data_IF_166631917479
#
_entry.id   IF_166631917479
#
_cell.length_a   1.000
_cell.length_b   1.000
_cell.length_c   1.000
_cell.angle_alpha   90.00
_cell.angle_beta   90.00
_cell.angle_gamma   90.00
#
_symmetry.space_group_name_H-M   'P 1'
#
loop_
_entity.id
_entity.type
_entity.pdbx_description
1 polymer ?
#
# COMPACT_ATOMS: atom_id res chain seq x y z
N UNK A 1 9.83 41.67 11.38
CA UNK A 1 10.36 41.13 12.67
C UNK A 1 9.41 40.39 12.27
N UNK A 2 10.41 39.17 12.23
CA UNK A 2 9.57 37.86 11.99
C UNK A 2 9.32 36.79 12.87
N UNK A 3 7.84 36.60 13.43
CA UNK A 3 7.28 35.58 14.42
C UNK A 3 6.80 34.84 13.93
N UNK A 4 7.80 33.96 13.50
CA UNK A 4 6.73 32.74 12.79
C UNK A 4 7.36 31.51 13.61
N UNK A 5 7.46 31.48 14.86
CA UNK A 5 7.72 30.48 15.76
C UNK A 5 6.33 29.41 15.76
N UNK A 6 5.98 28.90 15.16
CA UNK A 6 4.90 27.60 15.07
C UNK A 6 5.64 27.09 16.65
N UNK A 7 5.18 26.94 17.33
CA UNK A 7 5.59 26.01 19.01
C UNK A 7 4.49 25.02 18.98
N UNK A 8 5.14 23.88 18.93
CA UNK A 8 5.33 22.23 19.21
C UNK A 8 5.89 21.61 19.69
N UNK A 9 5.18 20.80 21.09
CA UNK A 9 6.06 19.80 21.73
C UNK A 9 6.91 19.04 21.12
N UNK A 10 6.91 18.39 19.71
CA UNK A 10 7.85 17.77 18.98
C UNK A 10 7.76 18.33 17.50
N UNK A 11 9.07 18.03 17.02
CA UNK A 11 8.91 18.61 15.35
C UNK A 11 9.67 17.31 14.94
N UNK A 12 8.75 16.81 13.55
CA UNK A 12 8.88 15.98 12.65
C UNK A 12 9.94 16.03 11.67
N UNK A 13 10.98 15.52 11.42
CA UNK A 13 11.04 15.41 10.08
C UNK A 13 11.35 14.50 8.48
N UNK A 14 10.28 14.97 8.11
CA UNK A 14 9.88 13.93 6.76
C UNK A 14 8.30 13.84 7.27
N UNK A 15 7.89 14.28 6.24
CA UNK A 15 6.08 13.45 6.10
C UNK A 15 6.58 12.37 5.03
N UNK A 16 7.04 11.78 5.03
CA UNK A 16 6.94 10.01 4.57
C UNK A 16 6.31 9.38 5.19
N UNK A 17 5.82 7.35 4.78
CA UNK A 17 5.39 7.05 5.42
C UNK A 17 5.41 7.24 6.90
N UNK A 18 6.61 7.07 7.56
CA UNK A 18 6.82 7.14 8.54
C UNK A 18 7.00 7.65 9.50
N UNK A 19 7.10 9.69 9.27
CA UNK A 19 6.73 11.07 9.93
C UNK A 19 5.33 10.95 10.11
N UNK A 20 4.59 10.29 8.83
CA UNK A 20 3.06 10.24 9.02
C UNK A 20 2.66 9.50 9.70
N UNK A 21 3.09 8.36 10.07
CA UNK A 21 2.35 7.38 11.15
C UNK A 21 2.89 7.77 13.07
N UNK A 22 4.74 8.44 12.80
CA UNK A 22 4.44 9.10 13.90
C UNK A 22 4.02 10.66 14.68
N UNK A 23 3.46 11.22 13.84
CA UNK A 23 2.17 12.36 13.83
C UNK A 23 1.48 12.24 14.21
N UNK A 24 0.68 11.01 13.69
CA UNK A 24 -0.66 10.54 14.14
C UNK A 24 -1.16 9.97 15.08
N UNK A 25 0.57 9.29 15.92
CA UNK A 25 0.50 8.42 17.15
C UNK A 25 0.55 9.97 17.84
N UNK A 26 1.47 10.46 17.94
CA UNK A 26 1.19 11.56 19.59
C UNK A 26 0.37 12.94 18.78
N UNK A 27 -0.35 13.28 17.87
CA UNK A 27 -1.58 14.07 17.87
C UNK A 27 -2.80 12.97 17.93
N UNK A 28 -2.97 11.55 17.91
CA UNK A 28 -3.43 10.96 18.83
C UNK A 28 -3.44 10.57 20.14
N UNK A 29 -2.15 10.98 21.09
CA UNK A 29 -2.59 10.82 22.40
C UNK A 29 -2.19 13.06 22.60
N UNK A 30 -2.89 13.91 21.90
CA UNK A 30 -3.00 14.91 22.07
C UNK A 30 -1.89 15.69 22.62
N UNK A 31 -0.43 15.34 21.60
CA UNK A 31 0.73 15.83 21.33
C UNK A 31 0.58 16.98 20.35
N UNK A 32 1.25 18.18 20.69
CA UNK A 32 1.26 18.83 19.95
C UNK A 32 2.55 18.83 18.62
N UNK A 33 2.39 18.62 17.20
CA UNK A 33 3.49 18.32 16.22
C UNK A 33 3.59 19.16 14.97
N UNK A 34 4.73 19.70 14.68
CA UNK A 34 4.89 20.42 13.30
C UNK A 34 5.81 19.41 12.65
N UNK A 35 5.68 18.91 11.51
CA UNK A 35 5.71 18.22 10.74
C UNK A 35 6.38 18.63 9.54
N UNK A 36 7.57 19.00 9.20
CA UNK A 36 8.43 19.64 8.21
C UNK A 36 9.07 18.57 6.67
N UNK A 37 8.82 19.21 5.75
CA UNK A 37 9.11 17.97 4.30
C UNK A 37 9.52 19.15 3.41
N UNK A 38 10.46 18.24 3.15
CA UNK A 38 11.30 18.97 2.06
C UNK A 38 10.78 19.35 0.73
N UNK A 39 9.90 18.08 0.70
CA UNK A 39 9.47 18.08 -0.55
C UNK A 39 7.80 18.42 -0.82
N UNK A 40 7.33 19.33 -2.25
CA UNK A 40 5.92 20.03 -2.46
C UNK A 40 5.15 18.91 -1.72
N UNK A 41 5.07 17.50 -1.63
CA UNK A 41 4.38 16.98 -1.29
C UNK A 41 4.78 15.61 -0.18
N UNK A 42 3.55 15.11 0.65
CA UNK A 42 3.66 14.16 1.26
C UNK A 42 3.45 13.03 0.84
N UNK A 43 4.19 12.34 1.91
CA UNK A 43 3.80 10.32 1.16
C UNK A 43 5.70 9.92 1.22
N UNK A 44 6.44 11.05 0.75
CA UNK A 44 8.09 10.84 0.73
C UNK A 44 8.48 9.74 -0.48
N UNK A 45 8.90 8.76 -0.14
CA UNK A 45 9.18 7.61 -1.47
C UNK A 45 7.53 7.24 -1.87
N UNK A 46 6.44 6.66 -0.73
CA UNK A 46 5.36 6.00 -1.50
C UNK A 46 4.52 7.43 -1.74
N UNK A 47 5.24 7.67 -3.09
CA UNK A 47 4.75 8.07 -4.35
C UNK A 47 3.67 7.47 -5.27
N UNK A 48 2.58 8.08 -5.89
CA UNK A 48 1.74 7.90 -6.81
C UNK A 48 2.39 9.17 -7.77
N UNK A 49 2.48 8.56 -8.95
CA UNK A 49 2.73 9.79 -10.17
C UNK A 49 1.03 9.61 -11.58
N UNK A 50 0.46 10.72 -12.03
CA UNK A 50 0.18 10.15 -12.89
C UNK A 50 0.62 10.76 -14.51
N UNK A 51 0.32 9.57 -15.45
CA UNK A 51 1.12 9.60 -16.78
C UNK A 51 0.22 8.92 -17.50
N UNK A 52 0.05 10.29 -18.52
CA UNK A 52 -0.99 9.62 -19.64
C UNK A 52 -2.48 9.06 -19.54
N UNK A 53 -2.85 9.65 -17.98
CA UNK A 53 -4.32 9.13 -17.31
C UNK A 53 -4.01 8.09 -16.68
N UNK A 54 -2.77 6.83 -16.26
CA UNK A 54 -2.37 6.25 -15.38
C UNK A 54 -2.18 6.48 -14.11
N UNK A 55 -2.30 6.07 -13.13
CA UNK A 55 -1.64 6.09 -11.44
C UNK A 55 -0.71 5.20 -11.56
N UNK A 56 0.93 5.53 -11.37
CA UNK A 56 1.94 4.54 -11.38
C UNK A 56 2.24 5.35 -9.64
N UNK A 57 2.80 3.87 -9.03
CA UNK A 57 3.43 4.21 -7.96
C UNK A 57 4.94 3.78 -8.29
N UNK A 58 5.34 4.90 -7.99
CA UNK A 58 6.88 5.21 -8.09
C UNK A 58 7.93 4.19 -6.91
N UNK A 59 7.11 3.31 -6.01
CA UNK A 59 7.63 1.81 -5.30
C UNK A 59 6.92 1.02 -5.34
N UNK A 60 7.46 0.02 -5.08
CA UNK A 60 6.60 -1.32 -5.88
C UNK A 60 6.15 -1.83 -4.25
N UNK A 61 6.21 -1.83 -2.75
CA UNK A 61 6.31 -2.32 -1.67
C UNK A 61 4.53 -3.19 -1.85
N UNK A 62 4.45 -4.08 -1.83
CA UNK A 62 3.23 -4.49 -1.59
C UNK A 62 2.58 -4.36 -0.42
N UNK A 63 0.82 -4.13 0.00
CA UNK A 63 0.60 -3.79 1.63
C UNK A 63 0.96 -5.48 1.93
N UNK A 64 1.45 -5.75 3.25
CA UNK A 64 1.14 -6.45 3.38
C UNK A 64 0.66 -6.93 5.01
N UNK A 65 -0.38 -7.50 4.87
CA UNK A 65 -1.50 -7.81 5.75
C UNK A 65 -0.64 -8.67 6.95
N UNK A 66 0.32 -8.93 7.21
CA UNK A 66 0.70 -9.65 7.79
C UNK A 66 1.35 -9.37 9.65
N UNK A 67 1.36 -7.54 9.53
CA UNK A 67 1.70 -6.65 10.44
C UNK A 67 0.84 -6.79 10.89
N UNK A 68 0.53 -6.53 12.42
CA UNK A 68 -0.83 -6.24 13.23
C UNK A 68 -0.93 -4.72 13.14
N UNK A 69 0.34 -3.99 13.23
CA UNK A 69 0.55 -2.20 13.78
C UNK A 69 -0.23 -1.88 12.59
N UNK A 70 -0.64 -2.63 11.77
CA UNK A 70 -0.82 -2.05 9.76
C UNK A 70 -2.58 -1.65 10.56
N UNK A 71 -3.40 -2.65 11.40
CA UNK A 71 -4.87 -2.73 11.87
C UNK A 71 -4.65 -0.82 12.69
N UNK A 72 -3.49 -0.59 13.22
CA UNK A 72 -4.13 0.95 13.76
C UNK A 72 -3.76 1.93 12.86
N UNK A 73 -3.19 1.63 11.50
CA UNK A 73 -2.81 2.82 10.68
C UNK A 73 -4.83 3.14 10.24
N UNK A 74 -4.80 5.07 9.90
CA UNK A 74 -5.77 5.15 9.91
C UNK A 74 -6.25 4.88 8.28
N UNK A 75 -7.90 5.28 7.88
CA UNK A 75 -8.07 4.39 6.46
C UNK A 75 -7.97 2.83 6.04
N UNK A 76 -7.31 2.03 6.80
CA UNK A 76 -7.36 0.55 6.03
C UNK A 76 -8.72 0.40 5.91
N UNK A 77 -9.69 0.58 6.66
CA UNK A 77 -10.76 -0.15 6.85
C UNK A 77 -11.70 -0.11 5.36
N UNK A 78 -11.40 1.32 4.83
CA UNK A 78 -12.41 1.99 4.15
C UNK A 78 -11.56 1.66 2.74
N UNK A 79 -10.39 0.76 2.88
CA UNK A 79 -9.47 0.40 1.72
C UNK A 79 -10.30 -1.02 0.90
N UNK A 80 -11.05 -0.98 -0.23
CA UNK A 80 -10.94 -2.22 -0.81
C UNK A 80 -9.79 -3.04 -1.24
N UNK A 81 -9.36 -3.86 -0.25
CA UNK A 81 -8.08 -4.24 -0.45
C UNK A 81 -8.05 -5.68 -1.49
N UNK A 82 -7.55 -5.83 -2.72
CA UNK A 82 -7.07 -6.83 -3.91
C UNK A 82 -5.86 -7.78 -3.41
N UNK A 83 -5.87 -8.55 -3.44
CA UNK A 83 -4.65 -9.92 -3.27
C UNK A 83 -3.76 -9.95 -4.82
N UNK A 84 -2.94 -9.05 -4.96
CA UNK A 84 -2.07 -9.77 -5.75
C UNK A 84 -1.39 -11.44 -6.39
N UNK A 85 -1.69 -12.11 -7.39
CA UNK A 85 -1.95 -13.03 -7.79
C UNK A 85 0.19 -13.09 -8.15
N UNK A 86 0.95 -14.07 -7.29
CA UNK A 86 1.89 -14.30 -7.40
C UNK A 86 2.85 -13.87 -8.90
N UNK A 87 4.00 -13.39 -9.24
CA UNK A 87 4.36 -13.01 -10.21
C UNK A 87 4.23 -11.70 -10.74
N UNK A 88 4.59 -11.91 -11.96
CA UNK A 88 4.58 -10.54 -12.72
C UNK A 88 3.99 -10.78 -14.48
N UNK A 89 3.65 -9.77 -14.41
CA UNK A 89 3.01 -9.45 -16.12
C UNK A 89 3.92 -8.51 -17.10
N UNK A 90 4.75 -9.15 -17.65
CA UNK A 90 5.46 -8.26 -18.58
C UNK A 90 4.61 -7.96 -19.99
N UNK A 91 4.57 -6.91 -20.75
CA UNK A 91 4.50 -6.75 -21.41
C UNK A 91 5.66 -6.24 -22.79
N UNK A 92 5.91 -7.09 -23.93
CA UNK A 92 7.16 -6.51 -24.44
C UNK A 92 6.84 -6.63 -25.80
N UNK A 93 7.21 -6.54 -26.78
CA UNK A 93 7.34 -6.54 -28.28
C UNK A 93 5.91 -7.03 -29.14
N UNK A 94 4.71 -6.37 -28.03
CA UNK A 94 3.12 -7.11 -28.13
C UNK A 94 2.77 -8.14 -27.54
N UNK A 95 3.40 -8.99 -26.94
CA UNK A 95 3.46 -9.59 -26.39
C UNK A 95 3.17 -9.99 -24.69
N UNK A 96 2.91 -10.80 -24.50
CA UNK A 96 2.60 -10.27 -22.67
C UNK A 96 3.09 -11.98 -22.05
N UNK A 97 4.10 -11.95 -21.16
CA UNK A 97 4.79 -13.27 -20.52
C UNK A 97 4.45 -12.67 -19.06
N UNK A 98 3.98 -13.96 -18.40
CA UNK A 98 4.14 -14.20 -16.80
C UNK A 98 5.39 -15.00 -16.46
N UNK A 99 5.64 -14.12 -15.49
CA UNK A 99 7.19 -14.52 -14.73
C UNK A 99 7.26 -14.45 -13.17
N UNK A 100 8.19 -15.24 -12.25
CA UNK A 100 7.77 -14.99 -11.06
C UNK A 100 6.76 -15.75 -9.67
N UNK A 101 6.46 -16.81 -10.85
CA UNK A 101 5.42 -17.38 -9.92
C UNK A 101 5.83 -18.20 -9.14
N UNK A 102 5.91 -18.53 -7.75
CA UNK A 102 6.39 -19.98 -6.97
C UNK A 102 5.48 -20.79 -7.07
N UNK A 103 6.17 -21.41 -8.10
CA UNK A 103 4.71 -23.38 -8.08
C UNK A 103 5.69 -23.86 -7.61
N UNK A 104 4.21 -23.46 -6.05
CA UNK A 104 4.95 -24.71 -4.84
C UNK A 104 4.13 -26.07 -5.05
N UNK A 105 4.75 -26.85 -4.83
CA UNK A 105 4.73 -27.98 -4.79
C UNK A 105 3.49 -28.62 -3.83
N UNK A 106 3.02 -27.45 -2.51
CA UNK A 106 2.23 -27.85 -1.60
C UNK A 106 0.54 -27.47 -2.21
N UNK A 107 0.49 -26.70 -3.20
CA UNK A 107 -0.71 -26.56 -3.77
C UNK A 107 -1.53 -27.96 -3.75
N UNK A 108 -1.12 -29.13 -4.48
CA UNK A 108 -2.34 -29.70 -4.62
C UNK A 108 -2.72 -30.53 -3.90
N UNK A 109 -1.98 -30.50 -2.37
CA UNK A 109 -3.09 -30.66 -1.48
C UNK A 109 -4.20 -30.12 -0.86
N UNK A 110 -4.22 -29.12 -0.88
CA UNK A 110 -5.17 -28.46 -0.56
C UNK A 110 -6.44 -27.99 -1.84
N UNK A 111 -5.89 -28.37 -2.89
CA UNK A 111 -7.53 -27.80 -3.32
C UNK A 111 -8.48 -29.51 -3.63
N UNK A 112 -8.17 -30.40 -2.73
CA UNK A 112 -9.04 -31.64 -2.49
C UNK A 112 -10.12 -31.59 -1.83
N UNK A 113 -9.54 -30.62 -0.39
CA UNK A 113 -10.26 -30.61 0.70
C UNK A 113 -11.87 -29.71 0.01
N UNK A 114 -11.82 -28.83 -0.69
CA UNK A 114 -12.70 -27.54 -0.88
C UNK A 114 -13.65 -27.85 -2.16
N UNK A 115 -13.74 -29.55 -2.19
CA UNK A 115 -14.76 -30.10 -3.58
C UNK A 115 -16.00 -30.55 -2.29
N UNK A 116 -16.23 -29.98 -0.98
CA UNK A 116 -17.82 -29.80 -0.94
C UNK A 116 -18.26 -28.86 -0.53
N UNK A 117 -18.10 -27.42 -0.56
CA UNK A 117 -18.98 -26.61 -1.26
C UNK A 117 -19.41 -26.28 -2.24
N UNK A 118 -20.16 -26.73 -2.84
CA UNK A 118 -21.12 -26.68 -4.23
C UNK A 118 -21.82 -25.02 -3.66
N UNK A 119 -21.27 -24.03 -4.41
CA UNK A 119 -21.41 -22.74 -4.53
C UNK A 119 -20.78 -21.53 -5.23
N UNK A 120 -19.84 -21.52 -5.81
CA UNK A 120 -18.72 -20.41 -6.23
C UNK A 120 -17.76 -20.83 -7.86
N UNK A 121 -18.62 -20.43 -8.93
CA UNK A 121 -17.73 -20.38 -9.71
C UNK A 121 -17.83 -19.65 -10.52
N UNK A 122 -18.22 -18.46 -10.80
CA UNK A 122 -18.31 -17.52 -12.22
C UNK A 122 -17.25 -16.30 -11.77
N UNK A 123 -15.68 -16.51 -11.72
CA UNK A 123 -15.27 -15.68 -12.28
C UNK A 123 -15.02 -14.73 -13.62
N UNK A 124 -16.01 -13.97 -13.54
CA UNK A 124 -16.36 -12.99 -14.51
C UNK A 124 -14.89 -12.08 -15.06
N UNK A 125 -14.47 -11.93 -16.12
CA UNK A 125 -13.85 -10.91 -16.19
C UNK A 125 -13.56 -9.41 -15.69
N UNK A 126 -12.64 -8.92 -15.16
CA UNK A 126 -12.10 -7.41 -15.65
C UNK A 126 -11.22 -7.04 -16.42
N UNK A 127 -10.99 -6.56 -17.63
CA UNK A 127 -10.62 -5.99 -18.26
C UNK A 127 -11.42 -4.74 -18.74
N UNK A 128 -11.20 -3.89 -18.11
CA UNK A 128 -11.56 -2.20 -18.66
C UNK A 128 -10.84 -1.39 -17.75
#
# INVERSE_FOLDING_TARGET
>A
MLSTAHHADVVIIGAGIAGLAAAHQLTSAGVSVSVLEAAPRVGGRMMTEEVDGFRLDLLGPLLNTSYPELYAAPGLGELVLRNFAPGVLVHSEGRRHRTGEIRSTRGARNARSARNARGALRAARALA
#
